data_IF_964770469432
#
_entry.id   IF_964770469432
#
_cell.length_a   1.000
_cell.length_b   1.000
_cell.length_c   1.000
_cell.angle_alpha   90.00
_cell.angle_beta   90.00
_cell.angle_gamma   90.00
#
_symmetry.space_group_name_H-M   'P 1'
#
loop_
_entity.id
_entity.type
_entity.pdbx_description
1 polymer ?
#
# COMPACT_ATOMS: atom_id res chain seq x y z
N UNK A 1 27.13 23.94 53.17
CA UNK A 1 26.54 22.77 52.34
C UNK A 1 25.51 23.18 51.06
N UNK A 2 26.29 23.85 49.92
CA UNK A 2 25.56 23.80 49.06
C UNK A 2 25.47 22.87 48.17
N UNK A 3 23.68 23.30 47.36
CA UNK A 3 23.21 22.08 46.88
C UNK A 3 22.92 22.54 45.28
N UNK A 4 24.14 22.36 44.56
CA UNK A 4 23.96 23.12 43.16
C UNK A 4 22.73 22.57 42.32
N UNK A 5 21.61 22.92 42.05
CA UNK A 5 20.47 22.37 41.60
C UNK A 5 20.83 23.00 39.48
N UNK A 6 21.79 21.30 38.93
CA UNK A 6 22.13 21.40 37.77
C UNK A 6 20.55 21.59 37.37
N UNK A 7 20.00 22.98 36.28
CA UNK A 7 19.25 23.45 36.04
C UNK A 7 19.49 22.62 34.32
N UNK A 8 18.59 20.98 34.08
CA UNK A 8 18.90 20.78 32.72
C UNK A 8 18.16 21.68 31.67
N UNK A 9 19.08 22.86 31.19
CA UNK A 9 18.63 23.78 30.06
C UNK A 9 17.99 22.83 28.74
N UNK A 10 16.53 22.35 28.62
CA UNK A 10 16.19 22.46 27.51
C UNK A 10 16.06 23.17 26.36
N UNK A 11 17.17 22.80 25.43
CA UNK A 11 17.37 22.89 24.20
C UNK A 11 16.46 23.31 23.57
N UNK A 12 15.55 24.45 23.25
CA UNK A 12 14.44 24.57 22.11
C UNK A 12 15.37 24.69 20.81
N UNK A 13 15.54 23.86 19.98
CA UNK A 13 15.85 23.87 18.50
C UNK A 13 14.93 24.68 17.52
N UNK A 14 15.55 26.02 16.95
CA UNK A 14 14.57 26.40 16.02
C UNK A 14 13.69 25.46 14.99
N UNK A 15 12.56 26.08 14.50
CA UNK A 15 11.82 24.88 14.36
C UNK A 15 12.54 24.52 12.87
N UNK A 16 12.99 25.78 12.07
CA UNK A 16 14.01 25.32 11.05
C UNK A 16 15.26 24.98 11.28
N UNK A 17 15.56 24.32 12.24
CA UNK A 17 16.81 23.81 12.11
C UNK A 17 17.18 22.08 11.31
N UNK A 18 17.77 21.72 10.44
CA UNK A 18 18.20 20.62 10.16
C UNK A 18 17.99 19.18 10.80
N UNK A 19 18.64 19.76 12.00
CA UNK A 19 18.86 18.81 13.13
C UNK A 19 16.92 18.25 13.69
N UNK A 20 16.28 19.08 13.76
CA UNK A 20 14.58 18.34 13.76
C UNK A 20 13.96 17.80 12.81
N UNK A 21 14.35 18.57 11.79
CA UNK A 21 13.83 17.34 10.58
C UNK A 21 14.62 16.47 10.17
N UNK A 22 15.97 16.19 10.33
CA UNK A 22 16.50 15.29 10.17
C UNK A 22 16.40 13.91 11.09
N UNK A 23 16.02 14.21 12.27
CA UNK A 23 14.86 12.92 13.32
C UNK A 23 13.34 13.00 12.94
N UNK A 24 12.76 13.50 11.87
CA UNK A 24 11.53 13.11 11.26
C UNK A 24 12.10 12.23 10.10
N UNK A 25 13.51 12.51 9.18
CA UNK A 25 13.41 11.38 8.43
C UNK A 25 13.67 9.76 8.93
N UNK A 26 13.50 8.72 8.11
CA UNK A 26 13.98 7.86 8.06
C UNK A 26 14.93 7.74 8.33
N UNK A 27 16.23 6.43 9.11
CA UNK A 27 17.64 6.82 9.47
C UNK A 27 18.13 6.13 7.72
N UNK A 28 17.42 5.46 7.18
CA UNK A 28 17.67 5.11 5.84
C UNK A 28 17.21 5.68 4.23
N UNK A 29 17.17 7.30 4.77
CA UNK A 29 16.59 8.05 3.16
C UNK A 29 17.21 8.19 2.39
N UNK A 30 18.82 8.28 2.84
CA UNK A 30 19.93 8.62 1.38
C UNK A 30 19.55 6.99 1.19
N UNK A 31 19.93 5.82 1.50
CA UNK A 31 19.48 4.92 0.10
C UNK A 31 18.19 4.80 -0.31
N UNK A 32 17.30 5.40 0.31
CA UNK A 32 15.79 5.37 -0.56
C UNK A 32 16.08 5.81 -1.38
N UNK A 33 16.48 7.45 -1.10
CA UNK A 33 16.59 8.56 -2.65
C UNK A 33 17.99 7.88 -3.44
N UNK A 34 18.57 7.67 -3.14
CA UNK A 34 19.48 6.85 -3.90
C UNK A 34 18.91 5.94 -4.76
N UNK A 35 18.22 5.03 -4.86
CA UNK A 35 17.29 4.35 -5.75
C UNK A 35 16.49 5.19 -6.58
N UNK A 36 16.15 6.73 -6.28
CA UNK A 36 14.97 7.07 -7.04
C UNK A 36 15.15 7.47 -8.83
N UNK A 37 13.95 7.14 -9.57
CA UNK A 37 14.50 7.28 -10.87
C UNK A 37 14.39 8.51 -11.18
N UNK A 38 14.25 9.31 -10.71
CA UNK A 38 14.58 11.04 -10.69
C UNK A 38 15.22 11.58 -9.35
N UNK A 39 16.85 11.95 -9.59
CA UNK A 39 17.14 12.70 -8.72
C UNK A 39 16.31 13.88 -7.89
N UNK A 40 16.20 13.36 -6.64
CA UNK A 40 15.68 14.40 -5.30
C UNK A 40 16.64 15.22 -5.03
N UNK A 41 16.04 16.42 -5.78
CA UNK A 41 16.90 17.89 -5.00
C UNK A 41 16.20 18.33 -4.21
N UNK A 42 16.76 18.98 -2.97
CA UNK A 42 16.52 19.73 -1.66
C UNK A 42 17.61 20.19 -1.05
N UNK A 43 17.39 21.74 -0.66
CA UNK A 43 18.15 22.31 -0.07
C UNK A 43 18.40 22.92 1.52
N UNK A 44 17.46 22.06 2.25
CA UNK A 44 17.26 21.66 3.03
C UNK A 44 16.79 20.32 3.68
N UNK A 45 17.22 19.72 5.07
CA UNK A 45 16.16 18.59 5.52
C UNK A 45 14.77 18.96 5.92
N UNK A 46 14.28 19.82 5.60
CA UNK A 46 12.84 20.39 5.69
C UNK A 46 12.05 20.33 4.13
N UNK A 47 12.92 20.49 3.20
CA UNK A 47 12.69 20.85 2.18
C UNK A 47 12.39 19.13 1.69
N UNK A 48 13.12 18.32 1.81
CA UNK A 48 13.29 16.83 1.48
C UNK A 48 12.20 16.47 2.43
N UNK A 49 11.95 16.32 3.73
CA UNK A 49 10.99 15.46 4.25
C UNK A 49 9.70 15.95 3.51
N UNK A 50 9.08 17.31 3.25
CA UNK A 50 8.13 17.69 2.69
C UNK A 50 8.00 17.09 1.55
N UNK A 51 8.78 17.36 0.58
CA UNK A 51 8.68 16.64 -0.69
C UNK A 51 8.52 15.13 -1.10
N UNK A 52 9.00 14.48 0.29
CA UNK A 52 8.75 13.10 0.74
C UNK A 52 7.10 12.79 1.05
N UNK A 53 6.71 13.52 1.84
CA UNK A 53 5.99 13.88 2.49
C UNK A 53 4.42 14.52 1.45
N UNK A 54 4.26 15.14 0.86
CA UNK A 54 3.48 15.58 -0.50
C UNK A 54 3.54 14.84 -1.87
N UNK A 55 5.05 13.78 -2.11
CA UNK A 55 4.37 13.23 -2.98
C UNK A 55 5.50 12.09 -3.07
N UNK A 56 5.08 10.95 -3.70
CA UNK A 56 5.44 9.53 -4.01
C UNK A 56 6.83 9.95 -4.96
N UNK A 57 7.80 9.53 -5.18
CA UNK A 57 8.81 8.87 -5.94
C UNK A 57 9.01 7.39 -6.39
N UNK A 58 9.31 7.75 -7.50
CA UNK A 58 9.73 6.44 -8.39
C UNK A 58 11.09 5.53 -7.84
N UNK A 59 11.29 4.52 -7.40
CA UNK A 59 12.72 3.88 -6.94
C UNK A 59 12.94 2.45 -8.18
N UNK A 60 13.94 2.06 -8.18
CA UNK A 60 14.92 1.00 -8.68
C UNK A 60 13.89 1.78 -10.51
N UNK A 61 13.39 0.79 -11.05
CA UNK A 61 12.90 0.26 -12.59
C UNK A 61 11.11 1.46 -13.01
N UNK A 62 11.19 1.86 -11.69
CA UNK A 62 10.20 2.95 -11.84
C UNK A 62 8.68 1.84 -11.35
N UNK A 63 8.78 1.01 -10.88
CA UNK A 63 7.76 0.01 -10.67
C UNK A 63 7.29 -0.19 -9.08
N UNK A 64 8.24 0.57 -7.85
CA UNK A 64 7.97 0.52 -6.62
C UNK A 64 7.72 1.97 -6.70
N UNK A 65 6.86 2.61 -5.88
CA UNK A 65 6.89 4.00 -5.07
C UNK A 65 7.09 4.02 -3.79
N UNK A 66 7.54 5.44 -3.13
CA UNK A 66 7.82 5.46 -1.89
C UNK A 66 7.39 6.78 -1.65
N UNK A 67 6.86 7.16 -0.13
CA UNK A 67 6.49 8.25 0.38
C UNK A 67 6.55 8.37 1.91
N UNK A 68 6.57 9.40 2.32
CA UNK A 68 6.27 9.56 3.78
C UNK A 68 5.23 9.63 4.26
N UNK A 69 4.23 8.75 5.23
CA UNK A 69 3.36 9.73 5.98
C UNK A 69 3.25 10.86 6.42
N UNK A 70 2.74 11.76 6.14
CA UNK A 70 2.71 13.04 6.44
C UNK A 70 2.64 13.54 8.42
N UNK A 71 2.00 12.33 8.55
CA UNK A 71 1.57 12.97 10.24
C UNK A 71 2.60 12.02 11.31
N UNK A 72 2.97 10.85 10.56
CA UNK A 72 4.09 9.78 11.22
C UNK A 72 5.21 10.02 10.86
N UNK A 73 5.51 10.48 9.87
CA UNK A 73 6.89 10.39 8.95
C UNK A 73 6.90 9.05 9.05
N UNK A 74 6.59 7.65 9.15
CA UNK A 74 6.51 6.38 8.74
C UNK A 74 6.74 6.15 7.10
N UNK A 75 7.32 5.37 6.62
CA UNK A 75 7.58 4.93 5.29
C UNK A 75 6.01 4.05 4.29
N UNK A 76 5.97 4.87 3.56
CA UNK A 76 4.82 4.01 2.65
C UNK A 76 5.44 3.49 1.40
N UNK A 77 4.63 2.22 1.00
CA UNK A 77 5.20 1.64 -0.28
C UNK A 77 4.28 1.64 -1.21
N UNK A 78 4.31 1.47 -2.34
CA UNK A 78 3.77 0.48 -3.20
C UNK A 78 4.50 -0.04 -4.39
N UNK A 79 4.12 -1.32 -4.59
CA UNK A 79 4.27 -2.33 -5.23
C UNK A 79 3.58 -2.19 -7.01
N UNK A 80 3.97 -1.45 -7.71
CA UNK A 80 3.29 -1.63 -8.89
C UNK A 80 3.07 -2.44 -9.62
N UNK A 81 1.75 -2.91 -10.22
CA UNK A 81 1.70 -4.02 -11.29
C UNK A 81 2.50 -4.82 -11.50
N UNK A 82 3.47 -4.50 -12.38
CA UNK A 82 4.94 -5.37 -12.55
C UNK A 82 5.58 -5.98 -11.52
N UNK A 83 5.89 -5.15 -10.32
CA UNK A 83 6.35 -6.00 -8.98
C UNK A 83 5.04 -7.05 -8.43
N UNK A 84 3.90 -7.66 -8.71
CA UNK A 84 3.23 -7.77 -8.34
C UNK A 84 3.61 -9.30 -9.26
N UNK A 85 2.80 -10.80 -8.52
CA UNK A 85 2.82 -12.00 -9.02
C UNK A 85 0.86 -12.10 -9.35
N UNK A 86 0.33 -11.71 -10.85
CA UNK A 86 -0.63 -12.00 -11.32
C UNK A 86 -0.42 -13.43 -11.71
N UNK A 87 -1.81 -14.42 -11.43
CA UNK A 87 -1.67 -15.44 -12.69
C UNK A 87 -2.06 -15.21 -13.73
N UNK A 88 -1.12 -15.33 -14.64
CA UNK A 88 -1.01 -15.60 -16.45
C UNK A 88 -1.20 -14.25 -17.21
N UNK A 89 -0.13 -13.99 -15.97
CA UNK A 89 0.12 -12.05 -16.61
C UNK A 89 1.01 -11.68 -17.74
N UNK A 90 1.26 -13.09 -18.08
CA UNK A 90 2.51 -12.96 -19.23
C UNK A 90 1.50 -13.66 -20.63
N UNK A 91 0.26 -14.17 -20.37
CA UNK A 91 -0.71 -14.17 -21.15
C UNK A 91 -1.49 -13.19 -21.67
N UNK A 92 -1.52 -12.83 -23.10
CA UNK A 92 -1.85 -11.86 -23.07
C UNK A 92 -3.41 -11.96 -24.07
N UNK A 93 -3.85 -13.33 -23.90
CA UNK A 93 -5.05 -13.58 -24.12
C UNK A 93 -6.00 -13.18 -22.62
N UNK A 94 -5.22 -13.18 -21.21
CA UNK A 94 -6.01 -12.86 -20.14
C UNK A 94 -5.60 -11.36 -19.61
N UNK A 95 -4.18 -11.26 -20.27
CA UNK A 95 -4.19 -9.40 -19.68
C UNK A 95 -3.16 -8.59 -20.36
N UNK A 96 -3.53 -7.63 -20.16
CA UNK A 96 -2.58 -6.86 -21.35
C UNK A 96 -1.90 -6.01 -20.00
N UNK A 97 -0.78 -4.96 -20.74
CA UNK A 97 -0.03 -4.04 -19.94
C UNK A 97 -0.47 -3.15 -21.07
N UNK A 98 -0.85 -1.57 -20.19
CA UNK A 98 -0.57 -0.37 -20.80
C UNK A 98 -0.57 0.35 -19.91
N UNK A 99 0.36 1.33 -20.81
CA UNK A 99 0.75 3.14 -19.98
C UNK A 99 -0.93 3.68 -20.14
N UNK A 100 -1.38 4.04 -18.73
CA UNK A 100 -2.37 5.17 -18.73
C UNK A 100 -2.37 6.35 -17.56
N UNK A 101 -1.92 7.53 -18.01
CA UNK A 101 -1.91 9.04 -17.47
C UNK A 101 -2.49 9.25 -16.43
N UNK A 102 -3.02 8.21 -15.50
CA UNK A 102 -3.47 8.31 -14.07
C UNK A 102 -2.90 7.41 -13.23
N UNK A 103 -2.16 6.74 -13.82
CA UNK A 103 -1.40 5.41 -13.41
C UNK A 103 0.16 6.76 -12.43
N UNK A 104 0.32 6.52 -11.32
CA UNK A 104 2.12 6.67 -11.05
C UNK A 104 3.00 5.64 -11.61
N UNK A 105 2.43 4.70 -12.04
CA UNK A 105 3.34 3.65 -12.83
C UNK A 105 3.45 4.19 -14.14
N UNK A 106 4.52 3.31 -14.58
CA UNK A 106 4.78 3.31 -16.44
C UNK A 106 3.94 2.92 -16.99
N UNK A 107 3.37 1.56 -16.00
CA UNK A 107 2.35 0.36 -17.00
C UNK A 107 1.52 -0.25 -15.69
N UNK A 108 0.32 -0.71 -16.11
CA UNK A 108 -0.70 -0.90 -15.24
C UNK A 108 -1.34 -2.76 -16.23
N UNK A 109 -1.79 -3.48 -15.09
CA UNK A 109 -2.18 -4.22 -15.85
C UNK A 109 -3.48 -4.57 -15.64
N UNK A 110 -4.35 -4.29 -17.47
CA UNK A 110 -6.05 -4.80 -17.39
C UNK A 110 -5.99 -6.48 -17.30
N UNK A 111 -7.09 -6.73 -17.04
CA UNK A 111 -7.66 -7.74 -16.66
C UNK A 111 -8.51 -7.90 -18.48
N UNK A 112 -8.80 -8.70 -19.28
CA UNK A 112 -9.16 -9.00 -20.61
C UNK A 112 -10.50 -10.06 -19.69
N UNK A 113 -9.56 -11.32 -19.42
CA UNK A 113 -10.91 -12.54 -18.89
C UNK A 113 -9.96 -13.38 -18.21
N UNK A 114 -10.63 -13.50 -16.59
CA UNK A 114 -10.15 -14.94 -16.19
C UNK A 114 -11.27 -15.80 -15.65
N UNK A 115 -11.11 -17.20 -14.77
CA UNK A 115 -11.88 -17.59 -14.32
C UNK A 115 -11.21 -17.42 -12.60
N UNK A 116 -10.10 -17.68 -12.67
CA UNK A 116 -9.24 -17.50 -11.42
C UNK A 116 -8.50 -16.35 -11.52
N UNK A 117 -9.08 -15.31 -10.50
CA UNK A 117 -8.23 -14.05 -10.10
C UNK A 117 -7.26 -14.58 -8.96
N UNK A 118 -5.73 -13.96 -8.76
CA UNK A 118 -4.97 -14.47 -7.88
C UNK A 118 -4.10 -13.20 -8.07
N UNK A 119 -4.15 -12.25 -7.48
CA UNK A 119 -2.89 -11.01 -7.03
C UNK A 119 -1.88 -11.58 -5.71
N UNK A 120 -0.99 -11.71 -6.13
CA UNK A 120 0.35 -11.53 -4.93
C UNK A 120 1.43 -10.38 -4.92
N UNK A 121 1.75 -9.90 -3.69
CA UNK A 121 2.63 -8.51 -3.74
C UNK A 121 3.43 -9.56 -2.50
N UNK A 122 5.01 -9.16 -2.40
CA UNK A 122 5.83 -9.51 -1.90
C UNK A 122 6.81 -8.11 -1.07
N UNK A 123 6.84 -7.96 -0.07
CA UNK A 123 7.75 -7.00 0.11
C UNK A 123 8.76 -7.25 1.35
N UNK A 124 10.02 -6.85 1.69
CA UNK A 124 10.83 -7.14 2.95
C UNK A 124 10.89 -6.38 3.98
N UNK A 125 10.53 -6.59 5.09
CA UNK A 125 9.86 -6.05 6.33
C UNK A 125 10.88 -4.46 7.07
N UNK A 126 12.31 -5.09 6.48
CA UNK A 126 13.35 -4.23 6.81
C UNK A 126 13.37 -3.01 5.30
N UNK A 127 12.41 -2.57 4.81
CA UNK A 127 12.00 -1.86 3.87
C UNK A 127 11.23 -0.40 5.12
N UNK A 128 9.79 -1.24 5.60
CA UNK A 128 8.90 -0.65 6.68
C UNK A 128 9.58 -0.05 7.62
N UNK A 129 8.84 0.78 8.14
CA UNK A 129 9.01 1.33 9.64
C UNK A 129 8.94 0.67 10.76
N UNK A 130 9.81 0.00 11.64
CA UNK A 130 9.75 -0.28 12.58
C UNK A 130 8.49 0.17 13.66
N UNK A 131 8.10 -1.22 14.15
CA UNK A 131 7.26 -0.66 15.27
C UNK A 131 6.10 -0.11 14.98
N UNK A 132 5.56 -0.31 13.63
CA UNK A 132 4.56 0.27 13.38
C UNK A 132 3.47 -0.85 12.78
N UNK A 133 2.22 -0.77 12.83
CA UNK A 133 0.88 -1.18 12.48
C UNK A 133 0.64 -0.52 10.93
N UNK A 134 1.06 -2.13 9.73
CA UNK A 134 0.59 -1.03 8.37
C UNK A 134 -0.93 -1.79 8.17
N UNK A 135 -1.34 -1.47 7.26
CA UNK A 135 -2.61 -1.86 6.04
C UNK A 135 -1.87 -2.17 5.32
N UNK A 136 -2.30 -3.16 4.25
CA UNK A 136 -1.66 -3.36 3.15
C UNK A 136 -2.95 -3.24 1.80
N UNK A 137 -3.00 -2.56 0.71
CA UNK A 137 -4.17 -2.41 0.02
C UNK A 137 -4.36 -2.76 -1.10
N UNK A 138 -5.14 -3.47 -2.01
CA UNK A 138 -5.31 -3.48 -3.68
C UNK A 138 -5.91 -2.15 -4.16
N UNK A 139 -4.84 -1.50 -5.00
CA UNK A 139 -5.28 -0.56 -5.74
C UNK A 139 -5.68 -0.75 -7.12
N UNK A 140 -6.56 -0.32 -7.64
CA UNK A 140 -7.47 -1.27 -8.99
C UNK A 140 -8.65 0.33 -9.50
N UNK A 141 -8.93 0.25 -10.57
CA UNK A 141 -10.09 0.68 -11.28
C UNK A 141 -11.01 -0.49 -12.08
N UNK A 142 -12.02 -0.79 -12.04
CA UNK A 142 -13.27 -1.51 -12.88
C UNK A 142 -14.00 -0.37 -13.82
N UNK A 143 -13.87 -0.91 -14.78
CA UNK A 143 -14.74 -0.10 -16.27
C UNK A 143 -16.08 -0.32 -16.27
N UNK A 144 -17.09 0.21 -16.90
CA UNK A 144 -18.08 0.33 -16.35
C UNK A 144 -19.04 -0.80 -17.00
N UNK A 145 -18.32 -1.68 -18.01
CA UNK A 145 -19.05 -2.97 -18.63
C UNK A 145 -18.77 -4.00 -18.22
N UNK A 146 -17.43 -4.13 -16.38
CA UNK A 146 -17.12 -5.02 -16.03
C UNK A 146 -17.81 -6.09 -15.74
N UNK A 147 -17.54 -7.32 -15.70
CA UNK A 147 -18.39 -8.42 -15.48
C UNK A 147 -17.76 -9.65 -14.43
N UNK A 148 -18.22 -10.28 -13.07
CA UNK A 148 -17.77 -11.29 -12.41
C UNK A 148 -17.15 -10.85 -11.51
N UNK A 149 -16.99 -9.31 -11.33
CA UNK A 149 -16.30 -9.18 -9.80
C UNK A 149 -17.05 -9.02 -8.56
N UNK A 150 -18.53 -8.99 -8.60
CA UNK A 150 -19.50 -8.55 -7.90
C UNK A 150 -19.52 -9.87 -6.75
N UNK A 151 -18.34 -10.52 -6.63
CA UNK A 151 -18.26 -12.01 -5.95
C UNK A 151 -17.13 -12.12 -4.48
N UNK A 152 -17.16 -12.43 -3.68
CA UNK A 152 -16.71 -12.91 -2.56
C UNK A 152 -15.13 -13.29 -2.99
N UNK A 153 -14.29 -12.59 -2.67
CA UNK A 153 -12.99 -13.07 -2.57
C UNK A 153 -11.90 -12.83 -1.43
N UNK A 154 -11.25 -14.08 -1.16
CA UNK A 154 -10.20 -14.10 -0.03
C UNK A 154 -9.13 -12.94 0.09
N UNK A 155 -8.82 -12.30 1.11
CA UNK A 155 -7.31 -11.71 1.33
C UNK A 155 -6.46 -11.90 2.21
N UNK A 156 -5.43 -12.12 2.31
CA UNK A 156 -4.21 -12.77 3.23
C UNK A 156 -2.72 -11.79 3.26
N UNK A 157 -2.85 -11.72 4.56
CA UNK A 157 -1.56 -10.60 4.68
C UNK A 157 -0.95 -11.38 5.75
N UNK A 158 0.74 -12.19 5.33
CA UNK A 158 1.22 -12.78 6.16
C UNK A 158 2.58 -12.42 6.52
N UNK A 159 3.25 -12.37 7.75
CA UNK A 159 4.51 -11.68 7.90
C UNK A 159 5.32 -12.67 8.51
N UNK A 160 6.33 -12.93 8.16
CA UNK A 160 7.12 -14.21 9.00
C UNK A 160 6.57 -15.27 8.80
N UNK A 161 5.69 -15.77 7.71
CA UNK A 161 5.24 -16.90 8.09
C UNK A 161 3.70 -17.26 9.01
N UNK A 162 3.87 -16.25 9.66
CA UNK A 162 2.19 -15.77 10.48
C UNK A 162 0.99 -15.50 9.81
N UNK A 163 -0.18 -15.77 9.14
CA UNK A 163 -1.03 -15.54 8.37
C UNK A 163 -2.03 -14.46 9.52
N UNK A 164 -2.02 -13.14 9.60
CA UNK A 164 -3.54 -12.51 9.74
C UNK A 164 -4.36 -13.07 9.52
N UNK A 165 -5.78 -12.62 9.96
CA UNK A 165 -7.39 -12.61 9.72
C UNK A 165 -7.55 -12.82 8.50
N UNK A 166 -8.22 -13.78 7.62
CA UNK A 166 -8.30 -13.93 6.59
C UNK A 166 -9.97 -13.36 6.50
N UNK A 167 -10.39 -12.09 5.40
CA UNK A 167 -11.29 -11.45 5.35
C UNK A 167 -11.74 -11.58 4.32
N UNK A 168 -13.39 -11.67 4.18
CA UNK A 168 -13.99 -11.80 2.47
C UNK A 168 -14.30 -10.63 2.00
N UNK A 169 -13.88 -9.93 1.14
CA UNK A 169 -13.49 -8.71 0.18
C UNK A 169 -14.64 -8.80 -1.08
N UNK A 170 -15.41 -7.68 -1.70
CA UNK A 170 -15.70 -7.30 -2.47
C UNK A 170 -15.18 -6.15 -4.29
N UNK A 171 -14.30 -6.25 -5.00
CA UNK A 171 -14.58 -5.44 -5.31
C UNK A 171 -14.92 -4.99 -6.00
N UNK A 172 -16.57 -5.38 -6.33
CA UNK A 172 -17.68 -4.61 -7.11
C UNK A 172 -19.28 -5.36 -5.57
N UNK A 173 -19.54 -4.30 -5.79
CA UNK A 173 -20.80 -4.72 -4.77
C UNK A 173 -21.97 -5.08 -5.65
N UNK A 174 -22.19 -5.92 -5.45
CA UNK A 174 -23.24 -6.84 -5.69
C UNK A 174 -24.56 -6.72 -6.47
N UNK A 175 -25.16 -6.29 -7.54
CA UNK A 175 -26.83 -5.72 -7.94
C UNK A 175 -27.79 -6.54 -6.81
N UNK A 176 -28.63 -5.48 -7.01
CA UNK A 176 -29.96 -5.52 -6.20
C UNK A 176 -30.64 -7.15 -6.43
N UNK A 177 -30.30 -7.51 -7.36
CA UNK A 177 -30.83 -8.87 -7.98
C UNK A 177 -30.13 -10.25 -7.67
N UNK A 178 -29.03 -9.74 -7.46
CA UNK A 178 -27.14 -10.78 -7.20
C UNK A 178 -28.61 -11.50 -5.60
N UNK A 179 -28.11 -13.23 -5.51
CA UNK A 179 -28.10 -13.87 -5.17
C UNK A 179 -27.74 -14.12 -3.98
N UNK A 180 -26.16 -13.46 -3.70
CA UNK A 180 -25.13 -12.77 -3.18
C UNK A 180 -25.91 -11.41 -2.00
N UNK A 181 -26.48 -11.20 -2.00
CA UNK A 181 -27.56 -10.08 -0.98
C UNK A 181 -27.52 -10.79 0.28
N UNK A 182 -27.48 -11.82 0.20
CA UNK A 182 -28.34 -13.13 2.05
C UNK A 182 -26.78 -13.27 2.21
N UNK A 183 -25.31 -12.86 1.89
CA UNK A 183 -24.17 -13.30 2.75
C UNK A 183 -24.33 -12.10 3.66
N UNK A 184 -24.05 -12.87 5.11
CA UNK A 184 -24.31 -11.35 5.98
C UNK A 184 -23.03 -10.70 6.05
N UNK A 185 -23.02 -9.94 5.57
CA UNK A 185 -21.60 -8.39 5.39
C UNK A 185 -21.73 -8.24 7.36
N UNK A 186 -20.65 -8.51 7.86
CA UNK A 186 -20.22 -7.77 8.97
C UNK A 186 -19.80 -6.35 8.74
N UNK A 187 -20.46 -5.63 8.93
CA UNK A 187 -20.21 -3.87 8.99
C UNK A 187 -19.01 -3.47 8.12
N UNK A 188 -19.62 -2.93 6.91
CA UNK A 188 -18.67 -2.07 5.76
C UNK A 188 -17.42 -2.23 5.51
N UNK A 189 -16.84 -3.13 6.12
CA UNK A 189 -15.39 -3.49 5.84
C UNK A 189 -15.03 -4.05 4.15
N UNK A 190 -15.96 -4.78 3.70
CA UNK A 190 -15.98 -5.54 2.26
C UNK A 190 -15.52 -4.81 1.26
N UNK A 191 -15.96 -3.67 0.62
CA UNK A 191 -15.81 -2.90 0.06
C UNK A 191 -15.16 -1.72 -0.20
N UNK A 192 -14.80 -1.86 -2.18
CA UNK A 192 -13.85 -0.89 -1.63
C UNK A 192 -14.00 0.66 -1.47
N UNK A 193 -13.39 1.61 -1.67
CA UNK A 193 -13.33 3.08 -1.40
C UNK A 193 -12.86 3.76 -2.07
N UNK A 194 -13.40 4.96 -2.72
CA UNK A 194 -12.44 5.59 -3.39
C UNK A 194 -11.60 6.62 -2.80
N UNK A 195 -10.72 6.48 -3.85
CA UNK A 195 -9.43 7.31 -3.62
C UNK A 195 -9.55 8.84 -4.08
N UNK A 196 -8.70 9.80 -3.66
CA UNK A 196 -8.48 11.20 -4.17
C UNK A 196 -8.26 11.23 -5.92
N UNK A 197 -7.29 10.01 -6.45
CA UNK A 197 -6.52 10.35 -7.40
C UNK A 197 -7.47 9.61 -8.48
N UNK A 198 -8.78 9.12 -7.68
CA UNK A 198 -9.75 8.20 -8.61
C UNK A 198 -9.30 6.78 -9.04
N UNK A 199 -8.66 6.22 -8.02
CA UNK A 199 -8.45 4.95 -8.47
C UNK A 199 -9.16 4.55 -6.80
N UNK A 200 -9.78 3.13 -6.62
CA UNK A 200 -10.22 2.40 -5.90
C UNK A 200 -9.46 1.97 -4.94
N UNK A 201 -9.56 1.22 -3.70
CA UNK A 201 -8.94 0.52 -2.80
C UNK A 201 -9.53 -0.60 -2.41
N UNK A 202 -9.41 -1.38 -1.79
CA UNK A 202 -9.51 -2.97 -0.86
C UNK A 202 -8.38 -2.95 0.10
N UNK A 203 -8.59 -2.73 1.45
CA UNK A 203 -7.71 -3.62 2.16
C UNK A 203 -8.13 -4.81 2.30
N UNK A 204 -6.52 -5.46 2.38
CA UNK A 204 -6.35 -6.86 2.04
C UNK A 204 -5.82 -7.40 3.58
N UNK A 205 -5.68 -6.65 4.58
CA UNK A 205 -5.59 -6.98 5.96
C UNK A 205 -4.25 -5.93 6.49
N UNK A 206 -3.90 -6.30 7.64
CA UNK A 206 -3.37 -5.39 8.37
C UNK A 206 -2.24 -6.63 9.17
N UNK A 207 -0.32 -5.90 10.04
CA UNK A 207 0.19 -6.40 10.21
C UNK A 207 0.76 -5.58 10.41
N UNK A 208 1.44 -6.45 12.18
CA UNK A 208 2.77 -4.93 12.91
C UNK A 208 3.55 -5.34 12.29
N UNK A 209 5.02 -4.30 12.17
CA UNK A 209 6.34 -4.02 11.65
C UNK A 209 7.05 -4.71 13.24
N UNK A 210 7.39 -5.68 13.54
CA UNK A 210 7.98 -5.95 15.11
C UNK A 210 9.47 -5.17 14.04
N UNK A 211 10.41 -4.98 15.32
CA UNK A 211 11.86 -5.01 15.05
C UNK A 211 12.87 -6.12 14.70
N UNK A 212 12.02 -7.53 16.07
CA UNK A 212 12.44 -8.54 15.80
C UNK A 212 11.94 -9.61 15.01
N UNK A 213 11.52 -9.32 13.93
CA UNK A 213 11.26 -10.20 13.07
C UNK A 213 11.71 -9.64 11.48
N UNK A 214 12.70 -10.88 11.10
CA UNK A 214 13.18 -10.34 9.45
C UNK A 214 12.24 -11.56 9.05
N UNK A 215 12.20 -11.20 7.25
CA UNK A 215 11.53 -11.77 6.55
C UNK A 215 10.59 -11.13 5.24
N UNK A 216 9.61 -11.40 4.82
CA UNK A 216 8.70 -10.88 3.55
C UNK A 216 7.28 -10.39 4.78
N UNK A 217 6.83 -9.73 3.66
CA UNK A 217 5.35 -9.03 3.96
C UNK A 217 4.61 -9.72 2.58
N UNK A 218 3.67 -10.77 3.12
CA UNK A 218 3.33 -11.42 1.60
C UNK A 218 1.87 -11.05 1.79
N UNK A 219 0.95 -10.58 0.70
CA UNK A 219 -0.04 -9.92 0.40
C UNK A 219 -0.94 -10.81 -0.61
N UNK A 220 -2.36 -11.03 -0.42
CA UNK A 220 -2.39 -12.01 -1.80
C UNK A 220 -4.12 -11.31 -1.55
N UNK A 221 -4.76 -11.27 -2.87
CA UNK A 221 -5.76 -11.20 -2.84
C UNK A 221 -6.36 -12.58 -3.86
N UNK A 222 -6.98 -12.86 -4.11
CA UNK A 222 -7.87 -14.65 -4.32
C UNK A 222 -9.29 -14.88 -4.67
N UNK A 223 -9.87 -15.08 -5.83
CA UNK A 223 -11.16 -15.10 -6.22
C UNK A 223 -10.81 -16.06 -7.00
N UNK A 224 -10.90 -17.76 -6.42
CA UNK A 224 -10.29 -18.70 -7.29
C UNK A 224 -11.67 -19.98 -6.95
N UNK A 225 -12.49 -19.42 -6.20
CA UNK A 225 -13.44 -20.68 -5.78
C UNK A 225 -15.15 -20.22 -6.92
N UNK A 226 -14.88 -19.16 -7.42
CA UNK A 226 -16.64 -19.29 -8.03
C UNK A 226 -16.78 -19.48 -9.43
N UNK A 227 -15.39 -19.81 -9.91
CA UNK A 227 -15.24 -20.23 -11.33
C UNK A 227 -15.93 -19.54 -12.64
N UNK A 228 -16.59 -18.20 -12.37
CA UNK A 228 -17.34 -17.50 -12.76
C UNK A 228 -16.24 -16.73 -14.21
N UNK A 229 -16.06 -16.23 -14.81
CA UNK A 229 -15.66 -15.45 -15.58
C UNK A 229 -15.86 -13.73 -15.74
N UNK A 230 -13.97 -13.26 -15.20
CA UNK A 230 -13.68 -11.65 -14.79
C UNK A 230 -13.35 -10.70 -15.47
N UNK A 231 -13.25 -9.74 -15.82
CA UNK A 231 -12.97 -8.61 -16.81
C UNK A 231 -12.98 -7.44 -16.52
N UNK A 232 -12.57 -6.72 -17.32
CA UNK A 232 -12.12 -4.83 -17.20
C UNK A 232 -12.35 -4.65 -15.53
N UNK A 233 -11.39 -5.04 -14.85
CA UNK A 233 -10.37 -4.89 -13.64
C UNK A 233 -8.78 -3.86 -14.13
N UNK A 234 -8.97 -3.22 -13.96
CA UNK A 234 -7.17 -2.46 -13.74
C UNK A 234 -6.21 -2.77 -12.72
N UNK A 235 -5.36 -3.29 -12.46
CA UNK A 235 -4.43 -3.25 -11.38
C UNK A 235 -3.59 -2.54 -11.69
N UNK A 236 -3.64 -1.03 -10.47
CA UNK A 236 -2.41 -0.16 -10.46
C UNK A 236 -1.21 -0.65 -9.37
N UNK A 237 -1.95 -1.70 -8.11
CA UNK A 237 -0.58 -2.31 -7.31
C UNK A 237 -1.14 -2.45 -6.26
N UNK A 238 0.01 -3.01 -5.15
CA UNK A 238 -0.50 -2.95 -3.44
C UNK A 238 0.22 -1.66 -2.97
N UNK A 239 -0.38 -1.03 -2.02
CA UNK A 239 -0.05 -0.15 -0.92
C UNK A 239 -0.11 -0.76 0.13
N UNK A 240 1.27 -0.35 0.78
CA UNK A 240 1.13 -0.12 2.12
C UNK A 240 1.59 0.87 3.13
N UNK A 241 0.81 1.37 4.01
CA UNK A 241 0.53 2.41 4.69
C UNK A 241 0.44 2.18 6.34
N UNK A 242 1.03 2.78 7.03
CA UNK A 242 0.57 3.05 8.30
C UNK A 242 -0.72 2.97 8.62
N UNK A 243 -1.54 2.24 9.53
CA UNK A 243 -2.79 2.61 10.27
C UNK A 243 -2.21 3.41 11.71
N UNK A 244 -3.60 5.04 11.09
CA UNK A 244 -3.31 5.57 12.89
C UNK A 244 -3.90 4.93 13.74
N UNK A 245 -3.45 4.46 14.65
CA UNK A 245 -3.95 3.83 15.94
C UNK A 245 -5.04 5.25 16.26
N UNK A 246 -6.30 5.30 16.03
CA UNK A 246 -6.87 5.70 16.46
C UNK A 246 -7.63 5.73 18.18
N UNK A 247 -7.02 6.17 19.25
CA UNK A 247 -6.64 5.86 20.37
C UNK A 247 -8.49 6.30 20.24
N UNK A 248 -9.19 4.96 20.78
CA UNK A 248 -10.03 5.67 21.27
C UNK A 248 -10.26 6.47 22.99
N UNK A 249 -10.89 7.57 22.91
CA UNK A 249 -10.91 8.08 24.11
C UNK A 249 -12.12 7.23 24.67
#
# INVERSE_FOLDING_TARGET
MDEEKESASILVLPEDSNAVWERLLPPDYFQVIGRAVSPVVFGSKKQLYLCLSDSHILLDRGYLSFKLDKWSGKKCFMLGARELSITWQDDTSYWEWQSIPESRFPEVCILRKVCWLEIRGKIAAVMLSQNTTYAAYLVFRIARDSRGLAVPAKTIVSFGGIETETTNVFLQKPGARSRLWHVPLQNNDGFPRKRRDGWMEIELGEFYCDERRDGEVEMAFEEIRHGNWKNDLVVEGIELRPKLVTTQE
#
